data_IF_784627916185
#
_entry.id   IF_784627916185
#
_cell.length_a   1.000
_cell.length_b   1.000
_cell.length_c   1.000
_cell.angle_alpha   90.00
_cell.angle_beta   90.00
_cell.angle_gamma   90.00
#
_symmetry.space_group_name_H-M   'P 1'
#
loop_
_entity.id
_entity.type
_entity.pdbx_description
1 polymer ?
#
# COMPACT_ATOMS: atom_id res chain seq x y z
N UNK A 1 7.90 9.54 -7.93
CA UNK A 1 8.28 8.05 -7.16
C UNK A 1 7.51 7.24 -6.80
N UNK A 2 6.69 8.10 -5.51
CA UNK A 2 5.37 7.01 -5.59
C UNK A 2 5.28 5.85 -6.78
N UNK A 3 4.82 6.12 -8.08
CA UNK A 3 4.51 5.00 -8.97
C UNK A 3 5.39 4.45 -9.32
N UNK A 4 6.55 4.17 -8.96
CA UNK A 4 7.57 3.52 -9.00
C UNK A 4 7.69 2.66 -8.20
N UNK A 5 7.65 3.36 -6.91
CA UNK A 5 7.69 2.25 -5.51
C UNK A 5 6.42 1.12 -5.98
N UNK A 6 5.12 1.99 -6.40
CA UNK A 6 4.51 0.76 -6.41
C UNK A 6 4.33 -0.39 -7.55
N UNK A 7 4.85 0.34 -8.56
CA UNK A 7 5.89 -0.82 -9.58
C UNK A 7 6.80 -1.85 -9.09
N UNK A 8 7.60 -1.71 -8.17
CA UNK A 8 8.32 -2.96 -7.49
C UNK A 8 7.46 -2.96 -6.37
N UNK A 9 6.93 -2.71 -5.96
CA UNK A 9 6.23 -3.49 -4.82
C UNK A 9 4.98 -4.49 -4.78
N UNK A 10 4.36 -4.20 -6.14
CA UNK A 10 3.64 -5.05 -7.42
C UNK A 10 3.29 -6.65 -7.55
N UNK A 11 4.93 -6.69 -7.43
CA UNK A 11 5.01 -8.21 -7.88
C UNK A 11 5.25 -9.49 -6.73
N UNK A 12 5.34 -8.36 -5.23
CA UNK A 12 6.47 -9.27 -4.15
C UNK A 12 4.31 -9.04 -3.62
N UNK A 13 3.30 -8.58 -3.47
CA UNK A 13 2.13 -8.74 -3.05
C UNK A 13 1.19 -10.30 -3.73
N UNK A 14 1.21 -11.10 -2.02
CA UNK A 14 0.68 -12.39 -2.56
C UNK A 14 -0.29 -12.72 -1.42
N UNK A 15 -1.23 -13.42 -1.47
CA UNK A 15 -2.37 -14.01 -0.10
C UNK A 15 -0.98 -14.26 0.96
N UNK A 16 -1.97 -14.37 2.23
CA UNK A 16 -1.36 -14.62 3.55
C UNK A 16 -0.33 -13.27 3.98
N UNK A 17 -0.34 -12.57 3.26
CA UNK A 17 0.50 -10.98 3.63
C UNK A 17 -0.27 -10.50 4.85
N UNK A 18 0.52 -9.71 5.78
CA UNK A 18 -0.52 -8.68 6.41
C UNK A 18 0.04 -7.26 5.95
N UNK A 19 -1.49 -6.37 6.28
CA UNK A 19 -0.69 -4.95 6.15
C UNK A 19 0.31 -4.17 6.74
N UNK A 20 0.47 -5.06 7.57
CA UNK A 20 2.22 -4.34 8.20
C UNK A 20 3.50 -4.65 7.35
N UNK A 21 3.65 -6.18 6.60
CA UNK A 21 4.41 -6.75 5.69
C UNK A 21 4.52 -5.70 4.80
N UNK A 22 3.17 -5.52 3.71
CA UNK A 22 3.13 -4.51 2.50
C UNK A 22 3.79 -3.24 3.19
N UNK A 23 3.15 -2.56 3.91
CA UNK A 23 3.75 -1.30 4.39
C UNK A 23 4.92 -1.11 4.82
N UNK A 24 5.89 -2.62 5.22
CA UNK A 24 7.21 -2.28 5.44
C UNK A 24 7.70 -2.21 3.59
N UNK A 25 7.26 -3.22 3.03
CA UNK A 25 7.85 -3.33 1.54
C UNK A 25 7.58 -2.04 0.99
N UNK A 26 6.64 -1.15 1.22
CA UNK A 26 6.92 0.31 0.91
C UNK A 26 8.36 1.16 1.28
N UNK A 27 8.14 1.18 2.72
CA UNK A 27 9.24 1.48 3.76
C UNK A 27 10.44 0.79 2.92
N UNK A 28 10.81 -0.43 2.49
CA UNK A 28 11.79 -0.76 2.18
C UNK A 28 12.33 -0.77 0.69
N UNK A 29 11.40 0.00 -0.10
CA UNK A 29 11.28 0.37 -1.64
C UNK A 29 11.72 1.27 -1.50
N UNK A 30 11.42 2.25 -0.95
CA UNK A 30 11.29 4.08 -0.87
C UNK A 30 12.74 3.81 -0.29
N UNK A 31 13.26 3.28 0.93
CA UNK A 31 14.56 4.05 1.47
C UNK A 31 16.01 3.30 1.06
N UNK A 32 15.87 1.60 0.43
CA UNK A 32 16.35 1.32 0.09
C UNK A 32 16.65 1.54 -2.00
N UNK A 33 15.42 0.95 -2.51
CA UNK A 33 15.39 1.40 -3.51
C UNK A 33 15.54 3.07 -4.31
N UNK A 34 15.22 3.88 -3.68
CA UNK A 34 15.32 5.32 -4.11
C UNK A 34 16.41 6.16 -3.22
N UNK A 35 16.40 5.72 -1.85
CA UNK A 35 17.46 6.55 -1.11
C UNK A 35 16.73 7.62 -0.48
N UNK A 36 15.26 7.53 -0.34
CA UNK A 36 14.25 8.31 0.20
C UNK A 36 13.96 8.07 1.67
N UNK A 37 12.83 9.27 2.21
CA UNK A 37 12.13 9.47 3.11
C UNK A 37 11.01 8.81 2.88
N UNK A 38 10.28 8.43 4.29
CA UNK A 38 8.33 8.40 3.72
C UNK A 38 8.21 9.55 3.93
N UNK A 39 6.87 10.32 3.61
CA UNK A 39 6.96 11.81 3.70
C UNK A 39 5.50 11.47 4.73
N UNK A 40 5.35 10.28 5.09
CA UNK A 40 3.89 9.85 5.98
C UNK A 40 4.20 8.25 6.18
N UNK A 41 3.43 7.74 7.41
CA UNK A 41 3.64 6.01 7.62
C UNK A 41 2.14 6.19 6.80
N UNK A 42 2.81 4.27 6.28
CA UNK A 42 2.17 4.11 4.43
C UNK A 42 0.71 4.16 5.09
N UNK A 43 0.11 3.68 4.73
CA UNK A 43 -1.77 3.42 5.04
C UNK A 43 -1.57 2.26 4.22
N UNK A 44 -1.65 1.01 4.58
CA UNK A 44 -2.23 -0.43 3.72
C UNK A 44 -3.52 -1.12 4.41
N UNK A 45 -4.20 -0.64 4.09
CA UNK A 45 -6.05 -1.41 4.52
C UNK A 45 -6.42 -2.42 3.66
N UNK A 46 -6.72 -3.49 3.96
CA UNK A 46 -6.97 -4.47 2.74
C UNK A 46 -8.77 -4.65 4.00
N UNK A 47 -9.66 -4.56 2.26
CA UNK A 47 -11.07 -4.86 2.45
C UNK A 47 -11.63 -3.79 3.29
N UNK A 48 -12.31 -4.44 4.03
CA UNK A 48 -13.26 -3.80 4.81
C UNK A 48 -12.75 -2.24 5.60
N UNK A 49 -11.26 -2.76 6.14
CA UNK A 49 -10.18 -1.77 6.23
C UNK A 49 -10.22 -0.07 5.44
N UNK A 50 -10.16 -0.81 4.43
CA UNK A 50 -9.93 0.22 2.98
C UNK A 50 -11.28 0.93 2.76
N UNK A 51 -12.25 0.89 3.91
CA UNK A 51 -13.15 2.10 3.66
C UNK A 51 -12.91 2.95 5.42
N UNK A 52 -11.90 3.15 5.98
CA UNK A 52 -11.49 4.13 6.81
C UNK A 52 -10.86 4.78 6.34
N UNK A 53 -10.68 6.03 6.39
CA UNK A 53 -9.92 7.11 5.67
C UNK A 53 -8.72 7.37 6.21
N UNK A 54 -8.76 7.42 7.35
CA UNK A 54 -7.37 7.45 8.00
C UNK A 54 -6.80 5.95 8.89
N UNK A 55 -6.89 5.13 8.02
CA UNK A 55 -6.80 3.37 8.75
C UNK A 55 -5.00 3.63 9.24
N UNK A 56 -5.42 3.08 10.47
CA UNK A 56 -3.59 2.79 11.31
C UNK A 56 -3.06 1.43 10.81
N UNK A 57 -2.29 1.33 9.80
CA UNK A 57 -1.74 0.16 9.36
C UNK A 57 -1.29 -0.21 10.44
N UNK A 58 -0.35 0.11 11.66
CA UNK A 58 0.48 0.02 12.71
C UNK A 58 -0.74 -0.79 13.78
N UNK A 59 -1.94 -0.72 13.59
CA UNK A 59 -2.71 -1.62 14.60
C UNK A 59 -3.58 -2.60 13.71
N UNK A 60 -3.56 -2.65 12.59
CA UNK A 60 -3.83 -3.35 11.55
C UNK A 60 -4.08 -4.79 11.95
N UNK A 61 -4.30 -5.44 11.29
CA UNK A 61 -4.33 -7.18 11.36
C UNK A 61 -5.03 -7.54 10.53
N UNK A 62 -5.53 -7.12 9.17
CA UNK A 62 -5.72 -7.34 7.73
C UNK A 62 -4.45 -8.15 7.18
N UNK A 63 -4.94 -9.16 6.26
CA UNK A 63 -4.80 -10.62 6.00
C UNK A 63 -4.81 -10.47 4.28
N UNK A 64 -4.06 -9.91 2.93
CA UNK A 64 -4.40 -10.37 1.84
C UNK A 64 -5.11 -11.72 1.69
N UNK A 65 -6.03 -11.91 0.92
CA UNK A 65 -6.60 -13.53 0.45
C UNK A 65 -7.05 -13.01 -1.06
N UNK A 66 -6.86 -14.11 -2.29
CA UNK A 66 -6.56 -14.34 -3.27
C UNK A 66 -7.88 -13.27 -4.14
N UNK A 67 -9.04 -13.07 -3.40
CA UNK A 67 -9.84 -11.86 -4.14
C UNK A 67 -9.67 -10.85 -3.24
N UNK A 68 -8.78 -10.18 -2.35
CA UNK A 68 -8.81 -8.79 -1.23
C UNK A 68 -8.29 -7.95 -2.08
N UNK A 69 -9.30 -6.75 -1.88
CA UNK A 69 -9.25 -5.52 -1.70
C UNK A 69 -8.23 -4.66 -1.50
N UNK A 70 -6.78 -3.99 -1.82
CA UNK A 70 -6.19 -3.12 -1.19
C UNK A 70 -6.07 -1.61 -1.62
N UNK A 71 -6.71 -0.70 -0.35
CA UNK A 71 -5.86 0.74 -0.64
C UNK A 71 -4.76 0.80 -0.39
N UNK A 72 -3.73 1.46 -1.08
CA UNK A 72 -2.42 1.66 -1.04
C UNK A 72 -2.35 3.33 -0.63
N UNK A 73 -1.63 3.71 0.62
CA UNK A 73 -1.41 5.27 0.22
C UNK A 73 -0.73 5.45 0.80
N UNK A 74 0.29 6.49 0.70
CA UNK A 74 1.96 6.34 0.86
C UNK A 74 2.45 7.63 0.05
N UNK A 75 3.63 8.05 0.76
CA UNK A 75 4.28 9.64 0.02
C UNK A 75 5.53 9.27 0.39
N UNK A 76 5.96 9.94 -0.55
CA UNK A 76 8.10 9.97 -0.79
C UNK A 76 8.60 11.00 -0.71
N UNK A 77 9.29 11.80 0.62
CA UNK A 77 10.29 12.80 0.77
C UNK A 77 11.41 12.57 0.17
N UNK A 78 11.65 13.70 -0.46
CA UNK A 78 12.83 13.65 -1.15
C UNK A 78 13.79 15.01 -1.52
N UNK A 79 14.71 15.16 -0.86
CA UNK A 79 15.02 17.13 -0.79
C UNK A 79 14.32 17.86 -0.26
N UNK A 80 13.40 18.03 0.42
CA UNK A 80 12.10 18.34 1.36
C UNK A 80 11.24 18.55 0.51
N UNK A 81 10.64 17.81 -0.82
CA UNK A 81 9.78 17.63 -1.09
C UNK A 81 8.88 16.20 -0.95
N UNK A 82 7.96 16.27 -0.65
CA UNK A 82 6.82 15.29 -0.42
C UNK A 82 6.03 14.99 -1.55
N UNK A 83 5.93 13.60 -1.91
CA UNK A 83 4.47 13.43 -3.13
C UNK A 83 4.00 12.59 -2.02
N UNK A 84 2.55 12.35 -2.77
CA UNK A 84 1.09 11.68 -2.03
C UNK A 84 0.77 10.83 -3.25
N UNK A 85 0.20 9.67 -3.01
CA UNK A 85 -0.52 8.63 -3.85
C UNK A 85 -1.02 7.87 -3.24
N UNK A 86 -2.59 7.52 -3.25
CA UNK A 86 -3.47 6.79 -3.30
C UNK A 86 -3.60 5.83 -4.58
N UNK A 87 -3.61 4.54 -4.07
CA UNK A 87 -3.83 3.28 -5.12
C UNK A 87 -4.74 2.51 -4.51
N UNK A 88 -5.87 1.91 -5.61
CA UNK A 88 -6.39 0.27 -5.12
C UNK A 88 -6.10 -0.81 -5.93
N UNK A 89 -5.66 -1.57 -5.14
CA UNK A 89 -5.27 -3.03 -5.99
C UNK A 89 -6.13 -4.21 -5.89
N UNK A 90 -6.48 -5.08 -6.72
CA UNK A 90 -7.20 -5.72 -6.11
C UNK A 90 -6.50 -6.50 -6.42
N UNK A 91 -6.71 -7.83 -5.52
CA UNK A 91 -5.67 -9.52 -5.64
C UNK A 91 -7.01 -10.45 -6.92
N UNK A 92 -6.62 -11.35 -7.25
CA UNK A 92 -6.94 -11.81 -8.53
C UNK A 92 -8.65 -11.22 -8.89
N UNK A 93 -9.33 -11.73 -8.98
CA UNK A 93 -11.18 -11.03 -9.57
C UNK A 93 -11.52 -10.59 -8.03
N UNK A 94 -11.65 -9.25 -8.85
CA UNK A 94 -12.52 -8.34 -7.71
C UNK A 94 -13.82 -8.26 -8.37
N UNK A 95 -14.59 -8.12 -7.40
CA UNK A 95 -16.70 -7.98 -7.53
C UNK A 95 -16.71 -6.88 -8.83
N UNK A 96 -17.51 -6.95 -9.22
CA UNK A 96 -18.36 -5.56 -10.41
C UNK A 96 -19.11 -4.96 -9.67
N UNK A 97 -19.31 -5.36 -8.48
CA UNK A 97 -19.56 -3.62 -7.72
C UNK A 97 -18.61 -2.65 -7.46
N UNK A 98 -17.57 -3.30 -6.92
CA UNK A 98 -16.10 -2.56 -6.51
C UNK A 98 -15.28 -2.13 -7.93
N UNK A 99 -15.65 -2.51 -9.41
CA UNK A 99 -15.09 -1.96 -10.29
C UNK A 99 -16.12 -0.71 -10.86
N UNK A 100 -17.62 -0.47 -10.22
CA UNK A 100 -18.24 0.45 -10.98
C UNK A 100 -17.79 1.96 -10.55
#
# INVERSE_FOLDING_TARGET
>A
MGDLVLKDIIPYLHPGQTEKEIAWLIERSIREGYGAELAFDPIVAVDEHSAIPHYNTKKGSGIIKEESLLLLDFGVKKHNYCSDITRMVGMGKVSDEIKK
#
